data_IF_099610274921
#
_entry.id   IF_099610274921
#
_cell.length_a   1.000
_cell.length_b   1.000
_cell.length_c   1.000
_cell.angle_alpha   90.00
_cell.angle_beta   90.00
_cell.angle_gamma   90.00
#
_symmetry.space_group_name_H-M   'P 1'
#
loop_
_entity.id
_entity.type
_entity.pdbx_description
1 polymer ?
#
# COMPACT_ATOMS: atom_id res chain seq x y z
N UNK A 1 1.00 -17.77 -22.06
CA UNK A 1 0.62 -18.71 -20.88
C UNK A 1 0.74 -18.39 -19.41
N UNK A 2 -0.81 -18.26 -19.65
CA UNK A 2 -1.73 -17.68 -18.61
C UNK A 2 -1.88 -18.52 -17.38
N UNK A 3 -1.00 -18.83 -16.56
CA UNK A 3 -0.91 -19.97 -14.88
C UNK A 3 -2.29 -19.46 -14.67
N UNK A 4 -2.74 -20.29 -14.36
CA UNK A 4 -4.12 -20.00 -13.43
C UNK A 4 -3.56 -20.14 -12.20
N UNK A 5 -3.63 -18.40 -11.42
CA UNK A 5 -3.33 -18.22 -10.26
C UNK A 5 -5.10 -18.87 -9.21
N UNK A 6 -4.55 -19.42 -8.76
CA UNK A 6 -6.17 -20.07 -8.44
C UNK A 6 -6.56 -18.93 -7.07
N UNK A 7 -5.87 -18.32 -6.82
CA UNK A 7 -6.29 -17.81 -5.47
C UNK A 7 -5.22 -15.93 -5.76
N UNK A 8 -6.14 -15.19 -6.12
CA UNK A 8 -5.31 -13.98 -6.42
C UNK A 8 -4.44 -13.02 -4.90
N UNK A 9 -5.76 -13.21 -4.07
CA UNK A 9 -5.75 -12.86 -2.51
C UNK A 9 -4.54 -13.53 -1.83
N UNK A 10 -3.57 -12.86 -1.76
CA UNK A 10 -2.99 -13.58 -0.62
C UNK A 10 -3.62 -14.11 0.94
N UNK A 11 -3.00 -15.06 1.50
CA UNK A 11 -3.68 -15.77 2.59
C UNK A 11 -2.72 -15.28 3.76
N UNK A 12 -3.54 -15.63 5.00
CA UNK A 12 -2.97 -15.22 6.15
C UNK A 12 -1.84 -16.21 6.53
N UNK A 13 -1.98 -17.53 5.77
CA UNK A 13 -0.51 -18.39 6.06
C UNK A 13 0.84 -17.77 5.23
N UNK A 14 0.52 -17.01 4.08
CA UNK A 14 1.40 -16.61 3.30
C UNK A 14 1.97 -15.40 4.02
N UNK A 15 0.90 -14.57 4.78
CA UNK A 15 1.33 -13.18 5.56
C UNK A 15 2.12 -13.76 6.45
N UNK A 16 1.86 -14.93 7.55
CA UNK A 16 2.79 -15.24 8.55
C UNK A 16 4.05 -15.63 8.29
N UNK A 17 4.02 -16.82 7.04
CA UNK A 17 5.08 -17.36 6.24
C UNK A 17 6.43 -15.76 5.57
N UNK A 18 5.55 -14.88 4.94
CA UNK A 18 6.35 -13.96 5.05
C UNK A 18 7.09 -13.01 6.03
N UNK A 19 6.27 -13.19 7.35
CA UNK A 19 6.51 -12.33 8.85
C UNK A 19 8.13 -12.91 9.37
N UNK A 20 8.00 -14.38 9.17
CA UNK A 20 8.34 -15.67 9.71
C UNK A 20 10.43 -15.39 9.23
N UNK A 21 10.07 -15.64 7.81
CA UNK A 21 11.42 -15.41 6.88
C UNK A 21 11.60 -13.84 7.26
N UNK A 22 11.50 -13.03 7.45
CA UNK A 22 12.15 -11.43 7.64
C UNK A 22 12.63 -11.62 9.27
N UNK A 23 11.84 -12.42 10.22
CA UNK A 23 11.81 -12.79 11.23
C UNK A 23 13.37 -13.35 11.69
N UNK A 24 13.72 -15.03 10.73
CA UNK A 24 14.57 -15.55 10.47
C UNK A 24 15.91 -15.18 10.47
N UNK A 25 15.62 -14.31 9.37
CA UNK A 25 16.84 -13.76 8.77
C UNK A 25 18.23 -12.75 9.44
N UNK A 26 17.64 -12.51 10.81
CA UNK A 26 18.30 -11.87 12.08
C UNK A 26 19.92 -12.16 11.72
N UNK A 27 20.37 -13.36 11.37
CA UNK A 27 21.49 -13.93 11.55
C UNK A 27 22.12 -14.09 10.39
N UNK A 28 21.69 -14.09 9.02
CA UNK A 28 22.27 -14.24 7.64
C UNK A 28 22.23 -12.88 6.88
N UNK A 29 22.71 -11.95 6.59
CA UNK A 29 23.55 -11.00 5.69
C UNK A 29 22.17 -10.35 5.15
N UNK A 30 21.78 -9.22 4.44
CA UNK A 30 21.63 -7.84 4.65
C UNK A 30 20.28 -7.37 5.04
N UNK A 31 19.19 -8.50 5.23
CA UNK A 31 18.12 -9.02 5.32
C UNK A 31 17.46 -8.78 7.16
N UNK A 32 18.86 -8.96 7.46
CA UNK A 32 18.23 -8.69 9.51
C UNK A 32 17.77 -7.49 9.72
N UNK A 33 18.17 -6.75 8.97
CA UNK A 33 17.11 -4.75 9.07
C UNK A 33 16.35 -4.73 8.34
N UNK A 34 15.70 -5.60 7.72
CA UNK A 34 14.37 -5.23 6.95
C UNK A 34 13.55 -4.83 7.82
N UNK A 35 13.24 -5.73 8.71
CA UNK A 35 12.05 -5.31 10.03
C UNK A 35 12.64 -4.02 10.66
N UNK A 36 13.50 -3.53 10.76
CA UNK A 36 13.99 -2.65 11.81
C UNK A 36 14.11 -0.99 10.41
N UNK A 37 14.19 -1.88 9.43
CA UNK A 37 14.19 -0.40 8.28
C UNK A 37 12.97 -0.17 8.04
N UNK A 38 11.99 -1.26 8.11
CA UNK A 38 10.38 -0.97 7.75
C UNK A 38 9.68 -0.02 8.94
N UNK A 39 10.48 -0.22 10.31
CA UNK A 39 10.02 0.09 11.33
C UNK A 39 10.28 1.93 11.51
N UNK A 40 11.74 1.80 11.36
CA UNK A 40 12.50 3.46 10.93
C UNK A 40 11.65 4.13 9.72
N UNK A 41 11.47 3.58 8.78
CA UNK A 41 10.11 4.16 7.41
C UNK A 41 9.21 4.18 8.04
N UNK A 42 8.44 3.94 8.98
CA UNK A 42 6.85 3.93 9.61
C UNK A 42 7.55 5.11 10.38
N UNK A 43 8.35 5.02 11.11
CA UNK A 43 9.08 6.67 12.11
C UNK A 43 9.81 7.29 11.69
N UNK A 44 10.03 7.47 10.93
CA UNK A 44 10.78 8.23 10.10
C UNK A 44 10.87 8.92 8.33
N UNK A 45 9.84 7.93 8.15
CA UNK A 45 9.79 8.47 6.31
C UNK A 45 8.57 9.58 6.09
N UNK A 46 8.22 9.70 4.75
CA UNK A 46 7.45 10.82 4.87
C UNK A 46 6.21 11.05 5.25
N UNK A 47 5.61 9.60 5.36
CA UNK A 47 4.40 8.92 6.43
C UNK A 47 4.03 9.29 7.37
N UNK A 48 5.31 10.41 8.23
CA UNK A 48 4.95 10.43 9.72
C UNK A 48 3.98 10.92 10.25
N UNK A 49 3.23 10.99 11.23
CA UNK A 49 2.44 11.85 11.43
C UNK A 49 2.57 13.66 11.44
N UNK A 50 3.93 13.56 11.80
CA UNK A 50 4.36 14.98 11.74
C UNK A 50 4.33 15.72 10.16
N UNK A 51 4.69 14.73 8.88
CA UNK A 51 4.26 15.04 7.76
C UNK A 51 2.78 15.54 7.30
N UNK A 52 2.03 14.87 8.18
CA UNK A 52 0.53 14.44 7.88
C UNK A 52 -0.13 15.68 8.43
N UNK A 53 1.00 15.90 9.88
CA UNK A 53 0.14 17.66 10.53
C UNK A 53 0.41 18.75 9.75
N UNK A 54 1.60 18.96 8.91
CA UNK A 54 1.93 19.92 8.61
C UNK A 54 1.19 19.66 7.06
N UNK A 55 0.74 18.85 6.34
CA UNK A 55 -0.37 18.77 4.84
C UNK A 55 -1.81 19.07 5.38
N UNK A 56 -1.78 18.57 6.43
CA UNK A 56 -3.50 18.58 6.86
C UNK A 56 -3.14 19.89 7.35
N UNK A 57 -4.01 21.05 7.15
CA UNK A 57 -4.64 22.05 7.64
C UNK A 57 -4.93 21.96 8.74
N UNK A 58 -4.34 22.43 10.06
CA UNK A 58 -4.69 22.76 11.07
C UNK A 58 -6.13 22.85 11.22
N UNK A 59 -7.11 22.20 11.90
CA UNK A 59 -8.49 22.51 11.79
C UNK A 59 -9.14 24.15 12.64
N UNK A 60 -7.81 24.85 13.41
CA UNK A 60 -7.74 25.70 13.78
C UNK A 60 -7.80 27.19 12.71
N UNK A 61 -6.94 26.90 12.05
CA UNK A 61 -5.89 28.21 11.18
C UNK A 61 -6.81 27.95 10.09
N UNK A 62 -7.57 27.29 10.14
CA UNK A 62 -8.84 27.30 8.83
C UNK A 62 -9.75 28.52 9.16
N UNK A 63 -10.38 28.54 10.64
CA UNK A 63 -11.78 28.93 11.67
C UNK A 63 -10.75 30.33 11.56
N UNK A 64 -9.78 30.54 10.86
CA UNK A 64 -9.46 32.83 11.30
C UNK A 64 -9.49 33.01 10.29
N UNK A 65 -9.68 32.31 8.32
CA UNK A 65 -9.79 33.19 7.52
C UNK A 65 -10.84 33.07 6.51
N UNK A 66 -11.97 32.49 6.72
CA UNK A 66 -13.10 31.42 6.46
C UNK A 66 -14.30 32.61 6.77
N UNK A 67 -14.78 33.38 5.79
CA UNK A 67 -16.22 34.07 6.35
C UNK A 67 -16.94 32.91 7.46
N UNK A 68 -17.81 33.58 8.24
CA UNK A 68 -18.11 32.61 9.24
C UNK A 68 -19.37 31.72 9.25
N UNK A 69 -20.07 31.74 7.50
CA UNK A 69 -20.53 30.72 6.82
C UNK A 69 -19.83 29.71 6.70
N UNK A 70 -18.64 29.67 6.01
CA UNK A 70 -18.17 28.92 5.74
C UNK A 70 -17.37 27.87 6.13
N UNK A 71 -17.87 26.21 6.09
CA UNK A 71 -17.06 24.94 7.07
C UNK A 71 -16.08 24.29 6.41
N UNK A 72 -15.20 24.00 6.01
CA UNK A 72 -14.12 23.24 5.56
C UNK A 72 -14.26 21.58 6.24
N UNK A 73 -14.33 20.63 6.07
CA UNK A 73 -13.89 19.56 6.32
C UNK A 73 -13.40 18.81 5.84
N UNK A 74 -12.48 18.00 6.21
CA UNK A 74 -11.64 16.77 5.21
C UNK A 74 -12.25 15.27 6.05
N UNK A 75 -12.49 14.35 5.30
CA UNK A 75 -13.18 13.32 5.14
C UNK A 75 -12.25 12.50 4.80
N UNK A 76 -11.82 11.06 5.14
CA UNK A 76 -11.41 10.05 4.78
C UNK A 76 -11.86 9.39 3.61
N UNK A 77 -11.55 8.93 2.50
CA UNK A 77 -12.07 7.95 1.73
C UNK A 77 -12.09 6.83 1.93
N UNK A 78 -13.24 6.00 1.25
CA UNK A 78 -14.03 4.93 2.22
C UNK A 78 -12.99 3.68 1.94
N UNK A 79 -11.96 3.55 0.62
CA UNK A 79 -11.17 2.89 0.56
C UNK A 79 -9.99 3.36 -0.77
N UNK A 80 -9.26 2.61 -0.59
CA UNK A 80 -8.18 2.49 -1.52
C UNK A 80 -7.64 2.02 -2.21
N UNK A 81 -6.75 1.82 -3.16
CA UNK A 81 -5.83 0.64 -3.88
C UNK A 81 -4.54 1.40 -3.86
N UNK A 82 -3.68 0.61 -3.67
CA UNK A 82 -1.96 1.07 -3.86
C UNK A 82 -1.41 0.00 -4.03
N UNK A 83 -1.15 0.04 -5.27
CA UNK A 83 0.15 -0.27 -6.43
C UNK A 83 1.43 -0.46 -6.05
N UNK A 84 1.76 -1.25 -5.93
CA UNK A 84 3.02 -1.68 -5.34
C UNK A 84 3.81 -2.32 -6.54
N UNK A 85 5.37 -1.66 -6.98
CA UNK A 85 6.02 -2.11 -8.12
C UNK A 85 6.43 -3.59 -7.88
N UNK A 86 6.75 -4.40 -8.53
CA UNK A 86 7.58 -5.98 -7.90
C UNK A 86 8.14 -6.25 -9.21
N UNK A 87 8.70 -7.43 -9.90
CA UNK A 87 9.36 -8.14 -10.69
C UNK A 87 10.93 -7.64 -10.28
N UNK A 88 11.19 -7.07 -10.31
CA UNK A 88 12.82 -6.81 -10.88
C UNK A 88 13.29 -6.21 -9.41
N UNK A 89 12.53 -5.12 -8.67
CA UNK A 89 13.37 -5.07 -7.27
C UNK A 89 12.37 -5.10 -6.61
N UNK A 90 12.80 -4.82 -5.17
CA UNK A 90 11.96 -4.95 -3.81
C UNK A 90 11.87 -3.03 -3.33
N UNK A 91 10.54 -3.09 -3.30
CA UNK A 91 10.08 -1.70 -2.98
C UNK A 91 9.25 -1.66 -1.48
N UNK A 92 9.94 -1.80 -0.32
CA UNK A 92 9.08 -1.74 0.92
C UNK A 92 9.07 -0.42 1.00
N UNK A 93 10.19 0.89 0.77
CA UNK A 93 9.52 2.05 0.84
C UNK A 93 8.28 2.54 0.01
N UNK A 94 8.03 2.06 -1.30
CA UNK A 94 6.62 2.54 -2.02
C UNK A 94 5.49 1.96 -1.44
N UNK A 95 5.30 0.92 -0.43
CA UNK A 95 3.99 0.25 0.92
C UNK A 95 4.18 1.21 2.01
N UNK A 96 5.17 1.49 2.19
CA UNK A 96 5.30 2.79 3.82
C UNK A 96 4.61 3.90 2.95
N UNK A 97 5.28 4.63 1.69
CA UNK A 97 4.62 5.61 1.16
C UNK A 97 3.07 5.87 1.01
N UNK A 98 2.82 4.53 0.76
CA UNK A 98 1.07 4.66 0.27
C UNK A 98 0.91 3.92 1.39
N UNK A 99 0.43 2.89 1.93
CA UNK A 99 0.18 2.41 2.80
C UNK A 99 -0.41 2.94 4.10
N UNK A 100 0.70 3.40 4.92
CA UNK A 100 0.76 3.83 5.81
C UNK A 100 0.06 5.64 5.98
N UNK A 101 0.59 6.10 4.93
CA UNK A 101 -0.46 7.28 4.69
C UNK A 101 -1.27 7.21 4.40
N UNK A 102 -2.33 6.08 3.55
CA UNK A 102 -3.55 5.88 3.79
C UNK A 102 -4.57 5.68 5.30
N UNK A 103 -3.73 4.70 5.80
CA UNK A 103 -4.06 4.09 7.25
C UNK A 103 -3.96 5.65 8.38
N UNK A 104 -2.70 6.63 7.74
CA UNK A 104 -2.93 7.85 8.94
C UNK A 104 -3.88 8.84 8.10
N UNK A 105 -4.61 8.74 6.77
CA UNK A 105 -5.62 9.35 6.50
C UNK A 105 -6.75 9.03 7.49
N UNK A 106 -7.09 7.71 7.91
CA UNK A 106 -8.05 7.48 8.53
C UNK A 106 -8.89 6.32 7.34
N UNK A 107 -7.64 5.90 5.96
CA UNK A 107 -8.71 5.55 5.20
C UNK A 107 -9.36 3.68 6.42
N UNK A 108 -10.49 3.24 5.52
CA UNK A 108 -10.32 1.81 6.32
C UNK A 108 -10.08 1.00 5.75
N UNK A 109 -10.26 1.06 4.44
CA UNK A 109 -9.70 -0.02 3.55
C UNK A 109 -9.05 0.32 2.45
N UNK A 110 -7.87 -0.77 2.65
CA UNK A 110 -6.32 -0.45 2.31
C UNK A 110 -5.76 -1.37 1.09
N UNK A 111 -5.90 -1.59 0.04
CA UNK A 111 -5.99 -2.74 -1.04
C UNK A 111 -4.92 -2.51 -1.34
N UNK A 112 -3.69 -3.45 -1.17
CA UNK A 112 -2.33 -3.80 -1.88
C UNK A 112 -2.53 -4.92 -2.63
N UNK A 113 -2.00 -3.77 -4.20
CA UNK A 113 -1.93 -4.94 -5.41
C UNK A 113 -0.25 -5.10 -5.29
N UNK A 114 0.53 -6.08 -5.88
CA UNK A 114 1.81 -6.18 -6.67
C UNK A 114 1.83 -7.43 -7.70
N UNK A 115 2.78 -6.97 -8.71
CA UNK A 115 2.93 -8.21 -9.50
C UNK A 115 3.52 -9.42 -8.70
N UNK A 116 3.49 -10.42 -9.24
CA UNK A 116 3.82 -11.98 -8.35
C UNK A 116 4.99 -12.01 -9.57
N UNK A 117 5.98 -12.36 -9.12
CA UNK A 117 7.23 -12.88 -9.41
C UNK A 117 6.78 -14.25 -10.17
N UNK A 118 7.84 -15.02 -10.98
CA UNK A 118 7.70 -16.43 -12.03
C UNK A 118 7.11 -17.53 -11.42
N UNK A 119 7.43 -17.35 -9.94
CA UNK A 119 7.00 -18.41 -8.89
C UNK A 119 5.41 -17.92 -8.45
N UNK A 120 5.04 -17.41 -8.69
CA UNK A 120 3.25 -17.08 -8.78
C UNK A 120 2.96 -16.36 -7.50
N UNK A 121 4.48 -16.11 -6.61
CA UNK A 121 4.28 -15.29 -5.71
C UNK A 121 4.89 -13.89 -5.35
N UNK A 122 4.01 -12.85 -4.39
CA UNK A 122 4.83 -12.01 -4.42
C UNK A 122 5.84 -11.52 -3.56
N UNK A 123 6.60 -10.89 -3.34
CA UNK A 123 7.86 -10.86 -2.37
C UNK A 123 7.95 -10.73 -1.05
N UNK A 124 7.87 -11.70 -0.37
CA UNK A 124 7.69 -11.64 1.13
C UNK A 124 8.04 -10.45 1.85
N UNK A 125 8.85 -9.88 1.61
CA UNK A 125 9.23 -8.16 2.06
C UNK A 125 8.02 -7.40 1.79
N UNK A 126 7.98 -6.87 0.47
CA UNK A 126 6.52 -6.30 -0.02
C UNK A 126 5.18 -7.30 0.54
N UNK A 127 4.72 -8.18 0.85
CA UNK A 127 3.79 -8.49 2.15
C UNK A 127 3.79 -8.24 3.15
N UNK A 128 5.06 -8.48 3.81
CA UNK A 128 5.21 -8.33 5.36
C UNK A 128 5.06 -6.54 5.50
N UNK A 129 5.89 -5.66 4.61
CA UNK A 129 5.62 -4.13 5.27
C UNK A 129 4.12 -4.19 4.54
N UNK A 130 3.46 -4.39 3.77
CA UNK A 130 2.09 -4.12 3.66
C UNK A 130 1.16 -4.53 5.07
N UNK A 131 1.50 -5.94 6.03
CA UNK A 131 0.99 -6.19 6.67
C UNK A 131 1.03 -4.71 8.06
N UNK A 132 2.21 -5.04 7.83
CA UNK A 132 2.76 -3.82 9.02
C UNK A 132 2.96 -2.70 8.88
N UNK A 133 1.91 -2.11 7.71
CA UNK A 133 1.50 -0.77 7.67
C UNK A 133 0.20 -0.74 7.94
N UNK A 134 -0.57 -2.00 7.74
CA UNK A 134 -2.00 -1.96 7.98
C UNK A 134 -2.93 -2.52 6.64
N UNK A 135 -2.40 -2.78 5.98
CA UNK A 135 -3.11 -3.19 4.41
C UNK A 135 -4.05 -3.81 5.03
N UNK A 136 -5.14 -4.12 4.55
CA UNK A 136 -7.02 -5.00 5.05
C UNK A 136 -6.55 -6.37 3.82
N UNK A 137 -6.22 -5.53 2.50
CA UNK A 137 -6.35 -6.50 1.74
C UNK A 137 -4.93 -6.60 0.53
N UNK A 138 -4.45 -7.89 0.49
CA UNK A 138 -3.14 -7.73 -0.50
C UNK A 138 -3.84 -8.70 -1.77
N UNK A 139 -3.14 -8.73 -3.01
CA UNK A 139 -3.37 -9.49 -4.16
C UNK A 139 -2.55 -9.30 -5.41
N UNK A 140 -2.05 -10.63 -5.80
CA UNK A 140 -1.13 -11.12 -6.61
C UNK A 140 -1.52 -10.53 -7.96
N UNK A 141 -1.29 -9.48 -8.46
CA UNK A 141 -1.65 -8.56 -9.70
C UNK A 141 -0.97 -8.08 -9.92
N UNK A 142 -0.59 -7.18 -11.20
CA UNK A 142 0.35 -6.07 -11.49
C UNK A 142 -0.52 -5.64 -12.67
N UNK A 143 0.37 -4.98 -13.41
CA UNK A 143 -0.03 -4.28 -14.94
C UNK A 143 -1.26 -3.45 -15.12
N UNK A 144 -1.39 -3.31 -16.25
CA UNK A 144 -2.78 -2.02 -16.55
C UNK A 144 -3.87 -2.92 -16.24
N UNK A 145 -4.11 -4.53 -15.77
CA UNK A 145 -5.26 -4.73 -15.18
C UNK A 145 -5.10 -4.83 -13.78
N UNK A 146 -4.61 -4.93 -13.16
CA UNK A 146 -4.55 -4.52 -11.65
C UNK A 146 -5.66 -2.72 -11.48
N UNK A 147 -4.98 -2.43 -12.10
CA UNK A 147 -5.88 -0.82 -12.23
C UNK A 147 -6.97 -1.04 -12.79
N UNK A 148 -7.46 -1.94 -13.99
CA UNK A 148 -8.80 -2.02 -13.93
C UNK A 148 -9.33 -2.93 -13.13
N UNK A 149 -8.89 -3.84 -12.27
CA UNK A 149 -9.93 -4.02 -11.45
C UNK A 149 -10.14 -3.67 -10.20
N UNK A 150 -9.28 -2.78 -9.67
CA UNK A 150 -9.33 -1.81 -9.05
C UNK A 150 -10.62 -0.91 -9.12
N UNK A 151 -10.30 -0.07 -10.74
CA UNK A 151 -10.69 1.02 -10.87
C UNK A 151 -12.54 0.02 -11.18
N UNK A 152 -12.86 -0.38 -11.24
CA UNK A 152 -14.10 -1.36 -11.96
C UNK A 152 -14.66 -2.62 -10.76
N UNK A 153 -13.77 -2.95 -10.50
CA UNK A 153 -13.80 -4.25 -9.61
C UNK A 153 -13.67 -5.08 -10.19
N UNK A 154 -13.69 -6.68 -9.48
CA UNK A 154 -13.74 -7.96 -10.10
C UNK A 154 -14.54 -8.94 -9.14
N UNK A 155 -15.36 -10.34 -9.25
CA UNK A 155 -15.67 -11.12 -8.66
C UNK A 155 -14.67 -11.64 -7.19
N UNK A 156 -13.39 -11.01 -7.72
CA UNK A 156 -12.57 -11.42 -6.75
C UNK A 156 -11.71 -9.97 -5.96
N UNK A 157 -11.62 -9.17 -6.47
CA UNK A 157 -11.21 -7.72 -6.02
C UNK A 157 -12.55 -6.50 -6.14
N UNK A 158 -13.04 -6.34 -5.13
CA UNK A 158 -14.02 -5.18 -4.85
C UNK A 158 -13.10 -3.67 -5.73
N UNK A 159 -14.03 -3.11 -6.04
CA UNK A 159 -13.44 -1.68 -7.21
C UNK A 159 -12.96 -1.04 -5.61
N UNK A 160 -12.15 0.41 -5.51
CA UNK A 160 -11.91 1.17 -4.48
C UNK A 160 -12.12 2.68 -4.92
N UNK A 161 -12.34 3.70 -4.04
CA UNK A 161 -12.31 4.76 -4.49
C UNK A 161 -11.19 5.90 -5.37
N UNK A 162 -10.05 5.51 -4.72
CA UNK A 162 -8.99 5.77 -5.50
C UNK A 162 -7.68 5.07 -5.46
N UNK A 163 -6.60 5.04 -6.54
CA UNK A 163 -6.02 4.48 -6.78
C UNK A 163 -4.64 5.38 -6.62
N UNK A 164 -3.28 5.10 -6.08
CA UNK A 164 -2.17 5.09 -5.81
C UNK A 164 -1.24 4.17 -6.13
N UNK A 165 0.05 5.07 -5.51
CA UNK A 165 1.25 4.35 -6.36
C UNK A 165 2.31 4.68 -7.73
N UNK A 166 2.98 4.20 -7.73
CA UNK A 166 4.29 4.12 -8.33
C UNK A 166 3.78 3.11 -9.86
N UNK A 167 4.05 3.25 -11.05
CA UNK A 167 3.91 2.10 -11.75
C UNK A 167 4.66 2.04 -13.28
N UNK A 168 4.91 1.34 -13.92
CA UNK A 168 5.72 1.46 -15.70
C UNK A 168 4.51 2.00 -16.22
N UNK A 169 5.13 2.42 -17.71
CA UNK A 169 4.56 3.32 -18.55
C UNK A 169 2.65 1.99 -18.63
N UNK A 170 2.53 1.18 -18.55
CA UNK A 170 1.31 0.56 -19.02
C UNK A 170 0.52 0.82 -17.54
N UNK A 171 1.11 1.29 -16.53
CA UNK A 171 -0.03 1.19 -15.21
C UNK A 171 0.01 2.57 -15.06
N UNK A 172 0.71 3.58 -15.65
CA UNK A 172 0.50 4.75 -15.74
C UNK A 172 -0.47 5.85 -16.59
N UNK A 173 -0.35 5.20 -17.69
CA UNK A 173 -2.05 4.96 -18.87
C UNK A 173 -3.19 4.37 -18.49
N UNK A 174 -3.01 3.27 -17.70
CA UNK A 174 -4.14 2.96 -17.26
C UNK A 174 -4.53 3.62 -16.55
N UNK A 175 -4.05 4.65 -15.84
CA UNK A 175 -4.59 5.23 -13.93
C UNK A 175 -5.11 6.73 -15.00
N UNK A 176 -4.55 7.84 -16.21
CA UNK A 176 -5.03 8.19 -16.54
C UNK A 176 -6.66 8.06 -17.98
#
# INVERSE_FOLDING_TARGET
NGRKTSQLRVSAKEIKEAQSKIDKQKTQVPWGYARELIEKLIEYGPGTEAVLQNYLPKHDQIKASLNPGIRRSFVPIPSVGCYIPGGQARYPSSVVMSVELAKLAGVKRIVVVSPPGRDGKIDPLTIAAANMCGATEIYKVGGAQAIGALAYGTKSIPKVDKIVGPGGKFVSIAKS
#
